data_IF_344514651209
#
_entry.id   IF_344514651209
#
_cell.length_a   1.000
_cell.length_b   1.000
_cell.length_c   1.000
_cell.angle_alpha   90.00
_cell.angle_beta   90.00
_cell.angle_gamma   90.00
#
_symmetry.space_group_name_H-M   'P 1'
#
loop_
_entity.id
_entity.type
_entity.pdbx_description
1 polymer ?
#
# COMPACT_ATOMS: atom_id res chain seq x y z
N UNK A 1 -19.45 11.30 -12.14
CA UNK A 1 -19.17 10.37 -10.79
C UNK A 1 -20.19 9.85 -9.94
N UNK A 2 -21.19 10.20 -9.16
CA UNK A 2 -22.01 9.50 -8.33
C UNK A 2 -23.13 8.35 -8.03
N UNK A 3 -22.44 8.03 -9.52
CA UNK A 3 -23.45 5.88 -9.50
C UNK A 3 -22.07 5.29 -8.87
N UNK A 4 -20.96 5.45 -8.17
CA UNK A 4 -19.78 4.60 -7.74
C UNK A 4 -20.08 4.33 -6.67
N UNK A 5 -20.23 5.90 -6.08
CA UNK A 5 -20.19 5.98 -4.85
C UNK A 5 -21.14 5.13 -3.99
N UNK A 6 -22.54 5.10 -4.51
CA UNK A 6 -23.86 3.92 -3.73
C UNK A 6 -23.17 2.79 -3.79
N UNK A 7 -22.90 2.35 -5.33
CA UNK A 7 -22.45 1.23 -5.36
C UNK A 7 -21.33 0.74 -4.24
N UNK A 8 -20.68 1.41 -4.59
CA UNK A 8 -19.45 1.10 -2.87
C UNK A 8 -20.00 1.12 -1.59
N UNK A 9 -21.17 1.77 -1.74
CA UNK A 9 -22.00 1.95 -0.31
C UNK A 9 -22.45 0.41 0.29
N UNK A 10 -23.15 0.06 -0.78
CA UNK A 10 -23.74 -1.06 -0.90
C UNK A 10 -23.18 -2.50 -0.78
N UNK A 11 -22.05 -2.21 -1.82
CA UNK A 11 -21.08 -3.64 -1.09
C UNK A 11 -20.97 -3.72 0.45
N UNK A 12 -19.94 -3.19 0.83
CA UNK A 12 -19.88 -2.54 2.48
C UNK A 12 -20.72 -3.69 3.42
N UNK A 13 -22.19 -3.34 3.04
CA UNK A 13 -22.64 -4.31 4.09
C UNK A 13 -22.78 -5.47 3.73
N UNK A 14 -22.62 -6.40 3.13
CA UNK A 14 -22.68 -7.60 2.60
C UNK A 14 -21.04 -8.44 3.07
N UNK A 15 -20.00 -7.43 3.31
CA UNK A 15 -18.70 -8.39 4.04
C UNK A 15 -18.38 -9.36 4.94
N UNK A 16 -19.48 -9.55 6.26
CA UNK A 16 -19.04 -10.38 7.03
C UNK A 16 -19.09 -12.13 7.14
N UNK A 17 -19.65 -12.08 5.72
CA UNK A 17 -19.63 -13.65 5.49
C UNK A 17 -18.02 -13.94 4.69
N UNK A 18 -17.62 -13.19 4.19
CA UNK A 18 -16.13 -13.82 3.31
C UNK A 18 -15.10 -13.66 4.54
N UNK A 19 -15.08 -13.35 5.61
CA UNK A 19 -14.19 -12.81 6.11
C UNK A 19 -12.35 -13.89 6.30
N UNK A 20 -12.86 -14.93 6.20
CA UNK A 20 -11.50 -16.21 6.35
C UNK A 20 -10.99 -15.97 5.44
N UNK A 21 -11.21 -16.25 4.40
CA UNK A 21 -10.85 -16.19 2.88
C UNK A 21 -10.79 -14.85 2.32
N UNK A 22 -10.64 -14.01 2.64
CA UNK A 22 -10.85 -12.05 1.97
C UNK A 22 -9.33 -11.70 2.73
N UNK A 23 -9.25 -12.04 4.21
CA UNK A 23 -7.60 -11.85 4.57
C UNK A 23 -6.67 -11.84 3.60
N UNK A 24 -6.42 -13.14 3.66
CA UNK A 24 -5.25 -13.77 2.68
C UNK A 24 -5.93 -13.26 1.55
N UNK A 25 -6.51 -13.02 0.66
CA UNK A 25 -6.56 -12.71 -0.48
C UNK A 25 -6.43 -10.93 -1.02
N UNK A 26 -6.68 -9.85 0.27
CA UNK A 26 -6.51 -8.77 0.68
C UNK A 26 -5.25 -8.28 0.48
N UNK A 27 -4.02 -9.36 1.67
CA UNK A 27 -3.15 -9.43 1.77
C UNK A 27 -1.94 -10.13 0.46
N UNK A 28 -2.48 -10.99 -0.21
CA UNK A 28 -1.79 -11.21 -1.09
C UNK A 28 -2.22 -10.13 -2.32
N UNK A 29 -2.95 -9.06 -2.25
CA UNK A 29 -3.11 -7.90 -3.53
C UNK A 29 -2.26 -7.23 -3.30
N UNK A 30 -1.61 -7.20 -1.72
CA UNK A 30 -0.63 -5.68 -1.26
C UNK A 30 0.63 -6.19 -1.89
N UNK A 31 0.36 -7.61 -1.55
CA UNK A 31 2.13 -8.11 -2.28
C UNK A 31 2.23 -8.21 -3.67
N UNK A 32 0.97 -8.32 -4.07
CA UNK A 32 1.25 -8.40 -6.11
C UNK A 32 1.60 -6.97 -6.04
N UNK A 33 1.36 -5.79 -5.78
CA UNK A 33 1.38 -4.66 -5.81
C UNK A 33 3.07 -4.61 -5.72
N UNK A 34 3.40 -4.72 -4.93
CA UNK A 34 4.76 -4.52 -4.45
C UNK A 34 5.41 -4.97 -5.38
N UNK A 35 5.36 -6.66 -5.39
CA UNK A 35 5.98 -7.59 -6.42
C UNK A 35 5.59 -6.59 -8.23
N UNK A 36 4.58 -6.41 -8.40
CA UNK A 36 4.55 -5.81 -9.28
C UNK A 36 5.40 -4.65 -10.26
N UNK A 37 5.46 -3.52 -8.94
CA UNK A 37 6.07 -2.45 -8.89
C UNK A 37 8.00 -2.71 -8.93
N UNK A 38 8.68 -4.00 -7.96
CA UNK A 38 9.87 -4.07 -8.47
C UNK A 38 10.20 -5.23 -9.67
N UNK A 39 9.19 -5.87 -10.25
CA UNK A 39 9.52 -6.15 -11.63
C UNK A 39 9.25 -4.96 -12.69
N UNK A 40 8.62 -4.53 -12.78
CA UNK A 40 8.93 -2.81 -13.37
C UNK A 40 10.21 -1.86 -13.26
N UNK A 41 10.57 -1.81 -12.00
CA UNK A 41 12.07 -1.16 -11.93
C UNK A 41 12.88 -2.16 -12.06
N UNK A 42 12.96 -3.53 -12.29
CA UNK A 42 14.03 -4.86 -12.82
C UNK A 42 13.97 -4.86 -14.30
N UNK A 43 12.73 -4.30 -15.17
CA UNK A 43 12.96 -4.11 -16.38
C UNK A 43 13.19 -2.86 -16.97
N UNK A 44 13.24 -1.55 -16.49
CA UNK A 44 13.61 -0.40 -16.38
C UNK A 44 14.75 -0.29 -16.50
N UNK A 45 16.06 0.02 -17.33
CA UNK A 45 17.00 0.60 -17.75
C UNK A 45 17.60 1.99 -17.17
N UNK A 46 16.67 2.94 -17.34
CA UNK A 46 16.74 4.49 -16.99
C UNK A 46 16.24 4.57 -15.13
N UNK A 47 18.17 5.25 -14.19
CA UNK A 47 18.14 4.89 -12.84
C UNK A 47 16.70 5.94 -12.43
N UNK A 48 16.71 6.97 -13.55
CA UNK A 48 15.39 8.37 -13.18
C UNK A 48 14.40 7.46 -12.99
N UNK A 49 13.63 6.79 -14.45
CA UNK A 49 12.43 5.89 -14.23
C UNK A 49 12.28 4.79 -13.43
N UNK A 50 13.67 4.16 -13.28
CA UNK A 50 13.31 3.26 -11.83
C UNK A 50 12.74 3.90 -10.75
N UNK A 51 13.81 5.01 -9.86
CA UNK A 51 12.67 5.87 -8.78
C UNK A 51 11.78 6.35 -8.81
N UNK A 52 11.37 7.31 -9.77
CA UNK A 52 10.46 7.61 -10.20
C UNK A 52 9.23 6.54 -10.22
N UNK A 53 9.18 5.22 -10.99
CA UNK A 53 8.24 4.16 -10.32
C UNK A 53 8.21 3.89 -8.95
N UNK A 54 8.87 3.72 -8.33
CA UNK A 54 8.67 3.77 -7.24
C UNK A 54 8.53 4.89 -6.20
N UNK A 55 8.56 6.06 -6.38
CA UNK A 55 7.91 7.12 -6.17
C UNK A 55 6.67 7.28 -6.23
N UNK A 56 6.09 6.75 -7.48
CA UNK A 56 4.47 7.05 -7.84
C UNK A 56 3.64 5.61 -7.12
N UNK A 57 4.59 4.72 -7.03
CA UNK A 57 4.10 3.40 -6.27
C UNK A 57 3.54 3.89 -4.79
N UNK A 58 4.82 4.55 -3.88
CA UNK A 58 5.03 5.04 -2.59
C UNK A 58 3.48 6.01 -2.59
N UNK A 59 3.17 7.20 -3.19
CA UNK A 59 2.23 8.49 -3.55
C UNK A 59 0.69 7.16 -3.63
N UNK A 60 0.59 6.14 -4.54
CA UNK A 60 -0.24 5.08 -4.48
C UNK A 60 -0.66 5.48 -3.16
N UNK A 61 0.15 4.71 -1.96
CA UNK A 61 -0.07 4.31 -0.48
C UNK A 61 -0.77 5.63 -0.20
N UNK A 62 -0.07 6.80 -0.25
CA UNK A 62 -0.36 8.02 0.46
C UNK A 62 -1.46 8.76 0.15
N UNK A 63 -2.27 8.52 -1.02
CA UNK A 63 -3.32 8.60 -1.52
C UNK A 63 -4.63 7.88 -1.15
N UNK A 64 -4.13 6.51 -1.05
CA UNK A 64 -5.31 5.59 -0.45
C UNK A 64 -5.39 5.79 1.26
N UNK A 65 -4.37 6.22 1.81
CA UNK A 65 -4.67 6.47 3.36
C UNK A 65 -5.21 7.79 3.54
N UNK A 66 -5.36 8.84 2.64
CA UNK A 66 -5.79 9.78 2.90
C UNK A 66 -7.20 9.58 2.49
N UNK A 67 -7.78 9.40 1.73
CA UNK A 67 -8.98 9.04 1.00
C UNK A 67 -9.59 7.55 2.08
N UNK A 68 -8.97 7.02 3.16
CA UNK A 68 -9.39 6.08 4.27
C UNK A 68 -9.62 7.14 5.43
N UNK A 69 -8.63 7.37 5.42
CA UNK A 69 -8.79 8.19 6.99
C UNK A 69 -10.10 9.93 6.84
N UNK A 70 -10.06 10.35 5.60
CA UNK A 70 -11.47 11.34 5.07
C UNK A 70 -12.96 10.24 5.46
N UNK A 71 -12.58 9.25 5.63
CA UNK A 71 -13.91 8.13 5.37
C UNK A 71 -14.74 7.83 7.17
N UNK A 72 -15.86 8.49 7.05
CA UNK A 72 -16.22 8.38 8.64
C UNK A 72 -16.67 6.99 9.00
N UNK A 73 -16.72 5.69 7.54
CA UNK A 73 -16.98 4.32 8.26
C UNK A 73 -15.63 3.96 9.26
N UNK A 74 -14.54 4.25 9.34
CA UNK A 74 -13.68 3.36 10.10
C UNK A 74 -13.41 3.80 11.18
N UNK A 75 -12.91 2.57 12.30
CA UNK A 75 -12.79 2.54 13.71
C UNK A 75 -11.19 2.88 14.06
N UNK A 76 -11.09 3.74 14.55
CA UNK A 76 -9.92 4.15 15.58
C UNK A 76 -8.75 3.46 15.27
N UNK A 77 -9.21 1.94 15.58
CA UNK A 77 -8.09 0.70 15.12
C UNK A 77 -8.27 0.76 13.65
N UNK A 78 -8.81 0.69 12.77
CA UNK A 78 -8.89 0.50 11.44
C UNK A 78 -7.69 1.19 10.90
N UNK A 79 -7.86 2.89 11.00
CA UNK A 79 -7.25 3.93 10.97
C UNK A 79 -5.64 4.10 11.19
N UNK A 80 -5.85 2.80 12.68
CA UNK A 80 -4.34 2.66 13.67
C UNK A 80 -3.28 1.76 12.24
N UNK A 81 -3.97 0.95 11.47
CA UNK A 81 -3.67 -0.17 10.38
C UNK A 81 -3.35 0.50 9.36
N UNK A 82 -4.29 1.81 8.98
CA UNK A 82 -3.64 2.65 7.73
C UNK A 82 -2.06 3.83 8.18
N UNK A 83 -2.29 3.86 8.94
CA UNK A 83 -1.31 5.12 10.03
C UNK A 83 0.18 4.36 9.91
N UNK A 84 -0.17 2.70 10.27
CA UNK A 84 0.97 1.90 9.88
C UNK A 84 1.53 2.03 8.53
N UNK A 85 1.07 1.14 7.71
CA UNK A 85 0.85 1.14 6.41
C UNK A 85 1.72 2.63 6.04
N UNK A 86 1.20 3.55 6.07
CA UNK A 86 1.55 4.91 5.83
C UNK A 86 2.92 5.38 6.41
N UNK A 87 3.32 5.17 7.55
CA UNK A 87 4.41 5.33 7.98
C UNK A 87 5.67 4.44 7.21
N UNK A 88 5.37 3.26 7.63
CA UNK A 88 6.25 2.15 6.55
C UNK A 88 6.69 2.62 4.81
N UNK A 89 5.56 3.55 4.76
CA UNK A 89 5.87 4.07 3.63
C UNK A 89 6.60 4.96 3.25
N UNK A 90 6.34 5.86 4.10
CA UNK A 90 6.97 7.34 4.77
C UNK A 90 7.96 6.56 4.71
N UNK A 91 8.64 6.02 5.26
CA UNK A 91 10.29 5.42 5.33
C UNK A 91 11.28 4.49 4.65
N UNK A 92 10.32 4.08 3.90
CA UNK A 92 10.69 3.49 2.37
C UNK A 92 11.06 4.98 1.28
N UNK A 93 9.86 5.84 1.38
CA UNK A 93 10.06 6.96 0.35
C UNK A 93 11.08 8.14 0.78
N UNK A 94 11.24 8.10 2.14
CA UNK A 94 12.31 9.01 2.61
C UNK A 94 13.95 8.71 1.83
N UNK A 95 14.08 7.65 2.14
CA UNK A 95 15.39 6.36 1.84
C UNK A 95 15.79 6.27 0.76
N UNK A 96 14.54 6.55 -0.35
CA UNK A 96 14.43 5.89 -1.58
C UNK A 96 15.12 7.46 -2.14
N UNK A 97 14.45 8.77 -1.20
CA UNK A 97 15.06 10.20 -1.45
C UNK A 97 16.18 10.67 -1.00
N UNK A 98 16.54 10.37 0.02
CA UNK A 98 17.74 10.91 0.68
C UNK A 98 16.75 12.14 1.66
N UNK A 99 15.70 11.98 1.90
CA UNK A 99 14.98 12.48 3.15
C UNK A 99 15.20 12.37 5.02
N UNK A 100 15.09 13.03 5.20
CA UNK A 100 14.19 13.08 6.63
C UNK A 100 15.87 12.06 7.68
N UNK A 101 17.12 12.56 6.83
CA UNK A 101 18.82 11.87 7.20
C UNK A 101 18.83 10.86 6.82
N UNK A 102 17.70 10.56 5.88
CA UNK A 102 18.63 9.19 4.96
C UNK A 102 19.60 9.34 4.16
N UNK A 103 20.38 8.56 3.87
CA UNK A 103 21.52 8.33 2.93
C UNK A 103 20.21 8.34 1.74
N UNK A 104 20.58 8.92 0.12
CA UNK A 104 20.04 8.69 -0.74
C UNK A 104 20.04 7.26 -1.21
N UNK A 105 19.36 6.64 -1.59
CA UNK A 105 19.54 5.24 -2.54
C UNK A 105 20.11 5.54 -3.88
N UNK A 106 21.69 5.00 -4.06
CA UNK A 106 22.47 5.03 -5.31
C UNK A 106 21.63 4.12 -6.23
N UNK A 107 21.72 5.17 -7.16
CA UNK A 107 20.73 4.53 -8.98
C UNK A 107 21.09 2.96 -9.39
N UNK A 108 22.37 2.56 -8.70
CA UNK A 108 23.12 1.09 -8.84
C UNK A 108 22.48 0.39 -7.35
N UNK A 109 21.48 0.70 -7.27
CA UNK A 109 21.10 0.19 -5.72
C UNK A 109 19.47 0.03 -5.81
N UNK A 110 18.68 0.60 -6.60
CA UNK A 110 17.47 1.26 -6.90
C UNK A 110 16.57 -0.98 -6.95
N UNK A 111 17.22 -1.79 -7.73
CA UNK A 111 16.68 -3.16 -8.17
C UNK A 111 16.59 -3.52 -6.42
N UNK A 112 17.56 -3.68 -5.72
CA UNK A 112 17.78 -4.33 -4.47
C UNK A 112 17.11 -3.84 -3.51
N UNK A 113 17.01 -2.24 -3.67
CA UNK A 113 15.92 -1.69 -3.02
C UNK A 113 14.36 -1.96 -3.55
N UNK A 114 14.19 -2.26 -4.54
CA UNK A 114 13.12 -2.24 -5.07
C UNK A 114 12.37 -3.99 -4.13
N UNK A 115 13.61 -4.99 -3.97
CA UNK A 115 13.45 -6.33 -3.33
C UNK A 115 13.30 -5.80 -2.31
N UNK A 116 14.20 -4.93 -1.54
CA UNK A 116 13.99 -4.60 -0.29
C UNK A 116 12.82 -4.33 0.49
N UNK A 117 12.30 -3.12 -0.33
CA UNK A 117 10.46 -2.88 -0.04
C UNK A 117 9.73 -4.13 -0.45
N UNK A 118 9.78 -4.82 -1.12
CA UNK A 118 8.89 -5.83 -1.18
C UNK A 118 8.93 -6.79 0.24
N UNK A 119 9.97 -7.13 0.45
CA UNK A 119 10.72 -8.11 1.56
C UNK A 119 10.39 -7.11 2.90
N UNK A 120 10.46 -5.80 3.12
CA UNK A 120 9.69 -5.07 4.39
C UNK A 120 8.14 -5.35 4.14
N UNK A 121 7.78 -5.14 3.04
CA UNK A 121 6.05 -5.09 2.76
C UNK A 121 5.61 -6.58 3.40
N UNK A 122 6.37 -7.77 2.93
CA UNK A 122 5.84 -9.06 3.24
C UNK A 122 6.49 -9.54 4.76
N UNK A 123 6.81 -8.85 5.20
CA UNK A 123 7.72 -9.57 6.77
C UNK A 123 6.92 -8.24 7.56
N UNK A 124 6.52 -7.44 7.57
CA UNK A 124 5.41 -6.61 8.39
C UNK A 124 4.42 -7.80 8.70
N UNK A 125 4.49 -8.59 9.67
CA UNK A 125 4.05 -9.58 10.61
C UNK A 125 2.37 -9.00 9.75
N UNK A 126 1.63 -9.86 9.68
CA UNK A 126 0.22 -9.60 9.64
C UNK A 126 -0.18 -8.53 10.41
N UNK A 127 -0.84 -7.45 10.15
CA UNK A 127 -1.63 -6.58 11.24
C UNK A 127 -2.96 -7.76 12.09
N UNK A 128 -2.46 -8.65 12.73
CA UNK A 128 -3.29 -9.60 13.10
C UNK A 128 -3.84 -9.47 14.73
N UNK A 129 -3.53 -8.47 15.15
CA UNK A 129 -3.78 -8.14 16.58
C UNK A 129 -4.87 -7.02 16.37
N UNK A 130 -5.30 -6.28 15.15
CA UNK A 130 -6.03 -5.68 15.22
C UNK A 130 -7.07 -5.15 13.62
N UNK A 131 -6.75 -5.72 12.80
CA UNK A 131 -7.16 -5.73 11.05
C UNK A 131 -8.37 -6.28 11.61
N UNK A 132 -9.61 -6.03 10.95
CA UNK A 132 -10.43 -6.64 10.44
C UNK A 132 -10.27 -6.66 8.94
N UNK A 133 -10.43 -7.74 8.07
CA UNK A 133 -10.62 -8.38 7.07
C UNK A 133 -10.82 -7.08 6.09
N UNK A 134 -11.87 -6.63 6.44
CA UNK A 134 -12.37 -5.70 5.64
C UNK A 134 -11.93 -4.61 5.29
N UNK A 135 -10.75 -3.89 6.64
CA UNK A 135 -9.81 -2.75 6.15
C UNK A 135 -9.00 -2.61 5.05
N UNK A 136 -8.15 -4.20 4.82
CA UNK A 136 -7.41 -4.50 4.18
C UNK A 136 -8.09 -4.65 2.56
N UNK A 137 -9.14 -4.92 2.32
CA UNK A 137 -9.81 -5.15 0.83
C UNK A 137 -10.06 -3.74 0.87
N UNK A 138 -10.58 -2.47 1.76
CA UNK A 138 -10.96 -1.07 1.44
C UNK A 138 -9.34 -0.60 1.40
N UNK A 139 -8.35 -0.84 1.96
CA UNK A 139 -7.20 -0.39 1.18
C UNK A 139 -6.68 -0.69 -0.05
N UNK A 140 -6.68 -1.90 -0.58
CA UNK A 140 -6.36 -2.53 -2.15
C UNK A 140 -7.43 -1.77 -2.90
N UNK A 141 -8.90 -1.81 -2.55
CA UNK A 141 -9.98 -0.92 -3.63
C UNK A 141 -9.44 0.63 -3.51
N UNK A 142 -8.69 1.10 -2.64
CA UNK A 142 -8.67 2.28 -2.84
C UNK A 142 -7.29 2.54 -3.92
N UNK A 143 -6.04 2.16 -3.48
CA UNK A 143 -4.93 2.07 -3.87
C UNK A 143 -5.48 1.40 -5.67
N UNK A 144 -6.32 0.36 -6.13
CA UNK A 144 -6.48 0.13 -7.56
C UNK A 144 -7.62 1.31 -7.79
N UNK A 145 -8.05 2.20 -7.35
CA UNK A 145 -9.13 3.49 -7.67
C UNK A 145 -7.77 5.06 -7.93
N UNK A 146 -7.06 4.72 -7.58
CA UNK A 146 -6.23 6.08 -7.33
C UNK A 146 -4.96 6.02 -8.32
#
# INVERSE_FOLDING_TARGET
MKRNLAALCCLLIALPVLAQDGATKAENKLKEHFNGVALQVKKEHNPVEKREILNRSFEKVFKAADTIERMPAFSSSDLQVVAELRNRTQEKFNELNGLNNYQQVSDAQLDQFADYVVQDMEQARPVTIVTTTTVLIIIILVLLLV
#
